data_IF_443869536308
#
_entry.id   IF_443869536308
#
_cell.length_a   1.000
_cell.length_b   1.000
_cell.length_c   1.000
_cell.angle_alpha   90.00
_cell.angle_beta   90.00
_cell.angle_gamma   90.00
#
_symmetry.space_group_name_H-M   'P 1'
#
loop_
_entity.id
_entity.type
_entity.pdbx_description
1 polymer ?
#
# COMPACT_ATOMS: atom_id res chain seq x y z
N UNK A 1 0.16 -20.25 2.84
CA UNK A 1 0.82 -19.03 2.22
C UNK A 1 2.01 -18.41 3.16
N UNK A 2 3.07 -18.17 2.54
CA UNK A 2 4.33 -17.90 3.45
C UNK A 2 4.18 -15.90 2.65
N UNK A 3 3.70 -14.93 4.25
CA UNK A 3 3.23 -14.35 3.82
C UNK A 3 4.81 -13.51 3.65
N UNK A 4 4.74 -12.73 2.61
CA UNK A 4 6.23 -12.06 2.21
C UNK A 4 6.77 -11.00 3.34
N UNK A 5 8.09 -11.72 3.51
CA UNK A 5 8.21 -10.84 5.09
C UNK A 5 8.55 -9.53 5.20
N UNK A 6 8.44 -8.85 3.98
CA UNK A 6 8.48 -6.79 3.58
C UNK A 6 6.65 -6.74 4.15
N UNK A 7 6.10 -7.48 3.75
CA UNK A 7 4.37 -7.00 4.57
C UNK A 7 4.89 -6.92 5.76
N UNK A 8 5.24 -7.58 6.46
CA UNK A 8 5.28 -7.81 8.58
C UNK A 8 6.00 -6.39 8.58
N UNK A 9 7.56 -6.44 7.59
CA UNK A 9 8.42 -4.91 7.86
C UNK A 9 7.47 -3.38 7.55
N UNK A 10 6.81 -3.55 6.46
CA UNK A 10 5.74 -2.80 6.38
C UNK A 10 5.01 -2.05 7.60
N UNK A 11 4.26 -3.30 7.90
CA UNK A 11 3.23 -3.41 9.44
C UNK A 11 4.06 -2.37 10.42
N UNK A 12 5.42 -2.86 10.62
CA UNK A 12 6.19 -3.01 11.89
C UNK A 12 6.58 -1.15 11.47
N UNK A 13 7.11 -0.66 10.54
CA UNK A 13 7.38 0.35 9.93
C UNK A 13 6.13 1.84 10.49
N UNK A 14 4.68 1.34 9.66
CA UNK A 14 3.62 2.13 10.25
C UNK A 14 3.27 2.05 11.57
N UNK A 15 3.35 0.90 12.28
CA UNK A 15 3.30 0.88 14.47
C UNK A 15 4.35 1.79 14.57
N UNK A 16 5.48 2.44 13.88
CA UNK A 16 6.40 2.89 14.78
C UNK A 16 6.02 4.86 14.51
N UNK A 17 5.04 4.55 13.26
CA UNK A 17 4.93 6.11 13.20
C UNK A 17 5.49 7.21 11.60
N UNK A 18 6.42 5.93 11.08
CA UNK A 18 7.44 6.33 10.26
C UNK A 18 7.05 6.37 8.42
N UNK A 19 6.07 5.42 8.56
CA UNK A 19 5.21 5.48 7.25
C UNK A 19 4.07 7.07 7.56
N UNK A 20 4.65 7.89 6.62
CA UNK A 20 3.96 8.89 6.32
C UNK A 20 3.09 8.81 5.15
N UNK A 21 3.64 8.08 4.06
CA UNK A 21 3.04 8.53 2.59
C UNK A 21 2.39 7.05 2.40
N UNK A 22 1.66 7.11 1.81
CA UNK A 22 1.31 5.72 1.04
C UNK A 22 2.26 4.90 -0.08
N UNK A 23 2.70 6.38 -0.74
CA UNK A 23 3.62 5.99 -1.53
C UNK A 23 5.26 5.15 -1.42
N UNK A 24 5.55 5.29 0.40
CA UNK A 24 6.64 4.75 0.95
C UNK A 24 6.43 3.33 1.51
N UNK A 25 5.01 2.85 1.28
CA UNK A 25 4.57 1.43 1.57
C UNK A 25 6.05 0.72 0.59
N UNK A 26 6.05 1.23 -1.00
CA UNK A 26 6.29 0.36 -1.99
C UNK A 26 8.13 0.64 -2.08
N UNK A 27 8.74 1.82 -1.11
CA UNK A 27 10.12 1.72 -1.00
C UNK A 27 10.39 0.51 -0.18
N UNK A 28 9.09 -0.01 0.59
CA UNK A 28 9.81 -1.54 1.40
C UNK A 28 9.19 -2.79 0.77
N UNK A 29 8.27 -3.01 -0.01
CA UNK A 29 8.05 -3.87 -0.69
C UNK A 29 7.79 -3.72 -2.59
N UNK A 30 8.43 -3.99 -3.15
CA UNK A 30 8.16 -4.07 -4.57
C UNK A 30 6.83 -4.14 -4.95
N UNK A 31 6.66 -2.84 -5.96
CA UNK A 31 5.74 -3.28 -6.63
C UNK A 31 4.84 -4.19 -7.14
N UNK A 32 5.71 -4.66 -7.57
CA UNK A 32 5.70 -6.34 -8.34
C UNK A 32 4.93 -7.22 -7.59
N UNK A 33 5.70 -7.16 -6.55
CA UNK A 33 5.21 -8.34 -5.55
C UNK A 33 3.87 -7.57 -4.94
N UNK A 34 3.46 -6.84 -4.85
CA UNK A 34 2.12 -6.13 -4.48
C UNK A 34 1.28 -6.28 -5.40
N UNK A 35 1.96 -6.15 -7.00
CA UNK A 35 0.41 -6.09 -8.08
C UNK A 35 0.10 -7.53 -8.50
N UNK A 36 1.23 -8.57 -7.92
CA UNK A 36 0.62 -10.12 -8.27
C UNK A 36 0.09 -10.47 -7.08
N UNK A 37 0.54 -10.22 -5.77
CA UNK A 37 -0.44 -10.63 -4.97
C UNK A 37 -1.75 -9.75 -4.79
N UNK A 38 -1.94 -8.73 -5.49
CA UNK A 38 -3.53 -8.44 -5.66
C UNK A 38 -4.07 -9.23 -6.82
N UNK A 39 -3.87 -9.57 -7.84
CA UNK A 39 -3.74 -9.89 -8.69
C UNK A 39 -4.05 -8.89 -9.76
N UNK A 40 -3.26 -7.93 -10.55
CA UNK A 40 -3.83 -6.93 -11.22
C UNK A 40 -1.90 -6.85 -11.84
N UNK A 41 -2.50 -6.48 -13.29
CA UNK A 41 -1.15 -6.06 -13.83
C UNK A 41 -0.80 -4.59 -13.22
N UNK A 42 1.23 -5.23 -13.51
CA UNK A 42 1.79 -4.41 -13.34
C UNK A 42 1.85 -2.93 -13.20
N UNK A 43 1.90 -2.57 -14.78
CA UNK A 43 1.63 -1.32 -15.24
C UNK A 43 -0.20 -0.38 -14.73
N UNK A 44 -0.92 -1.07 -14.44
CA UNK A 44 -2.09 -0.71 -14.26
C UNK A 44 -2.18 -0.50 -11.88
N UNK A 45 -1.43 -1.26 -11.51
CA UNK A 45 -1.35 -0.72 -10.37
C UNK A 45 0.47 0.25 -10.24
N UNK A 46 1.00 0.30 -10.51
CA UNK A 46 2.12 1.28 -10.31
C UNK A 46 1.54 2.76 -10.61
N UNK A 47 0.69 3.06 -11.84
CA UNK A 47 -0.17 4.27 -11.87
C UNK A 47 -1.04 4.44 -11.14
N UNK A 48 -1.68 3.50 -9.99
CA UNK A 48 -2.23 3.48 -9.07
C UNK A 48 -1.35 4.28 -7.80
N UNK A 49 -0.30 3.55 -7.64
CA UNK A 49 0.82 4.36 -6.78
C UNK A 49 1.16 5.71 -7.02
N UNK A 50 1.10 6.01 -8.14
CA UNK A 50 1.31 7.34 -8.76
C UNK A 50 0.41 8.51 -8.51
N UNK A 51 -0.81 7.81 -8.44
CA UNK A 51 -2.01 7.90 -8.81
C UNK A 51 -2.80 7.65 -7.65
N UNK A 52 -2.92 7.86 -6.22
CA UNK A 52 -3.71 6.85 -5.15
C UNK A 52 -4.96 7.74 -5.37
N UNK A 53 -5.63 8.18 -5.78
CA UNK A 53 -7.25 8.89 -6.52
C UNK A 53 -7.52 8.11 -7.05
N UNK A 54 -6.96 6.71 -7.83
CA UNK A 54 -7.94 5.95 -8.70
C UNK A 54 -7.53 4.64 -7.82
N UNK A 55 -7.51 4.40 -6.55
CA UNK A 55 -7.81 3.11 -5.80
C UNK A 55 -8.79 2.95 -5.69
N UNK A 56 -9.45 2.13 -5.51
CA UNK A 56 -10.81 2.08 -4.72
C UNK A 56 -10.56 1.16 -3.74
N UNK A 57 -11.95 1.34 -3.12
CA UNK A 57 -12.01 0.91 -1.69
C UNK A 57 -11.76 -1.10 -1.17
N UNK A 58 -12.49 -1.57 -2.39
CA UNK A 58 -11.92 -3.01 -2.61
C UNK A 58 -10.56 -2.83 -2.72
N UNK A 59 -9.51 -2.22 -3.06
CA UNK A 59 -8.16 -2.73 -3.72
C UNK A 59 -7.64 -2.16 -2.27
N UNK A 60 -8.17 -1.13 -1.27
CA UNK A 60 -7.32 -0.38 -0.08
C UNK A 60 -7.63 -1.79 1.03
N UNK A 61 -9.19 -2.90 0.79
CA UNK A 61 -9.29 -3.30 1.68
C UNK A 61 -8.38 -5.22 1.39
N UNK A 62 -7.90 -5.32 0.01
CA UNK A 62 -6.97 -6.28 -0.20
C UNK A 62 -5.58 -5.66 0.41
N UNK A 63 -5.47 -4.23 0.28
CA UNK A 63 -4.19 -3.79 0.99
C UNK A 63 -3.83 -3.99 2.06
N UNK A 64 -5.08 -3.76 3.13
CA UNK A 64 -5.03 -3.65 4.36
C UNK A 64 -4.87 -5.29 4.78
N UNK A 65 -5.61 -6.17 4.24
CA UNK A 65 -5.18 -8.03 4.48
C UNK A 65 -3.58 -8.11 4.29
N UNK A 66 -3.03 -7.97 3.35
CA UNK A 66 -1.81 -8.12 2.55
C UNK A 66 -0.81 -7.24 3.57
N UNK A 67 -0.64 -6.30 4.05
CA UNK A 67 -0.08 -5.36 4.99
C UNK A 67 -0.11 -5.69 6.57
N UNK A 68 -1.44 -5.90 7.06
CA UNK A 68 -2.05 -5.48 7.70
C UNK A 68 -2.03 -4.58 8.61
N UNK A 69 -2.22 -3.34 7.87
CA UNK A 69 -2.38 -1.85 8.40
C UNK A 69 -4.10 -1.27 8.31
N UNK A 70 -4.58 -0.86 9.04
CA UNK A 70 -6.46 -1.11 9.20
C UNK A 70 -6.57 0.22 7.67
N UNK A 71 -7.71 -0.17 7.30
CA UNK A 71 -8.28 0.42 6.34
C UNK A 71 -8.25 1.49 6.63
N UNK A 72 -8.76 2.30 7.40
CA UNK A 72 -8.76 3.65 7.58
C UNK A 72 -7.35 4.52 7.80
N UNK A 73 -6.07 3.72 7.91
CA UNK A 73 -4.92 4.52 8.11
C UNK A 73 -4.45 4.39 7.02
N UNK A 74 -5.02 3.21 6.04
CA UNK A 74 -4.68 3.30 4.60
C UNK A 74 -5.19 4.68 3.95
N UNK A 75 -6.58 4.91 3.81
CA UNK A 75 -7.22 6.02 3.32
C UNK A 75 -6.60 7.28 3.81
N UNK A 76 -5.68 7.42 5.09
CA UNK A 76 -5.25 8.66 5.54
C UNK A 76 -3.83 8.65 4.86
N UNK A 77 -3.67 7.71 4.79
CA UNK A 77 -1.81 7.63 3.76
C UNK A 77 -2.20 7.90 2.81
N UNK A 78 -2.99 7.43 1.88
CA UNK A 78 -3.66 7.97 0.53
C UNK A 78 -4.29 9.16 0.45
N UNK A 79 -4.57 9.64 1.57
CA UNK A 79 -5.28 11.23 1.64
C UNK A 79 -3.84 11.98 1.57
N UNK A 80 -3.12 12.07 2.60
CA UNK A 80 -1.87 12.36 2.56
C UNK A 80 -0.95 13.19 1.56
N UNK A 81 -1.00 11.48 0.39
CA UNK A 81 -0.31 11.64 -0.66
C UNK A 81 -1.14 12.65 -1.88
N UNK A 82 -2.55 12.46 -1.66
CA UNK A 82 -3.39 13.26 -2.66
C UNK A 82 -3.20 15.24 -1.92
N UNK A 83 -2.95 15.31 -1.38
CA UNK A 83 -3.00 16.50 -0.68
C UNK A 83 -1.72 17.59 -0.30
N UNK A 84 -0.42 16.05 -0.62
CA UNK A 84 0.81 16.82 -0.44
C UNK A 84 1.22 17.03 -2.55
N UNK A 85 0.52 17.11 -2.81
CA UNK A 85 0.73 17.51 -4.28
C UNK A 85 0.06 18.80 -5.06
#
# INVERSE_FOLDING_TARGET
MVTDYRYRYVKSVWGAGDLTSFSRIFEIIPKSIVSDDMGMHYHSFANKVTRPELLNVKQLMKLSHLTGIPLASLVELVANDINSK
#
